data_IF_754848330487
#
_entry.id   IF_754848330487
#
_cell.length_a   1.000
_cell.length_b   1.000
_cell.length_c   1.000
_cell.angle_alpha   90.00
_cell.angle_beta   90.00
_cell.angle_gamma   90.00
#
_symmetry.space_group_name_H-M   'P 1'
#
loop_
_entity.id
_entity.type
_entity.pdbx_description
1 polymer ?
#
# COMPACT_ATOMS: atom_id res chain seq x y z
N UNK A 1 -0.46 -8.02 -25.00
CA UNK A 1 -0.85 -6.99 -24.37
C UNK A 1 -0.09 -7.51 -23.00
N UNK A 2 0.40 -6.88 -21.99
CA UNK A 2 0.98 -7.68 -20.53
C UNK A 2 -0.49 -7.80 -19.73
N UNK A 3 -0.39 -9.14 -19.18
CA UNK A 3 -1.23 -8.98 -17.92
C UNK A 3 -0.61 -8.85 -16.69
N UNK A 4 -1.28 -7.64 -16.19
CA UNK A 4 -1.34 -7.35 -15.00
C UNK A 4 -2.21 -7.88 -13.95
N UNK A 5 -1.52 -8.52 -12.70
CA UNK A 5 -2.60 -8.83 -11.54
C UNK A 5 -2.35 -8.34 -10.27
N UNK A 6 -3.24 -7.48 -9.64
CA UNK A 6 -3.01 -6.62 -8.86
C UNK A 6 -3.73 -6.92 -7.26
N UNK A 7 -3.03 -7.22 -6.29
CA UNK A 7 -3.50 -7.74 -4.85
C UNK A 7 -3.42 -6.85 -4.12
N UNK A 8 -4.49 -6.81 -2.79
CA UNK A 8 -4.24 -6.32 -1.52
C UNK A 8 -3.46 -7.05 -0.58
N UNK A 9 -2.97 -5.89 0.25
CA UNK A 9 -2.51 -6.62 1.50
C UNK A 9 -3.03 -7.75 2.59
N UNK A 10 -2.54 -8.54 3.47
CA UNK A 10 -3.69 -9.11 4.06
C UNK A 10 -3.78 -8.20 5.38
N UNK A 11 -4.76 -8.29 5.88
CA UNK A 11 -5.91 -7.48 7.32
C UNK A 11 -5.49 -8.02 8.49
N UNK A 12 -4.76 -7.47 9.15
CA UNK A 12 -4.17 -7.66 10.67
C UNK A 12 -5.72 -8.25 11.55
N UNK A 13 -6.67 -7.71 11.24
CA UNK A 13 -8.46 -8.22 11.77
C UNK A 13 -8.86 -8.24 10.33
N UNK A 14 -9.81 -9.33 10.94
CA UNK A 14 -11.18 -9.19 10.06
C UNK A 14 -12.87 -8.69 10.99
N UNK A 15 -13.46 -8.04 9.77
CA UNK A 15 -14.34 -7.50 10.47
C UNK A 15 -15.43 -8.88 10.06
N UNK A 16 -15.95 -9.28 11.35
CA UNK A 16 -17.18 -10.37 11.02
C UNK A 16 -18.80 -10.28 11.34
N UNK A 17 -18.88 -8.89 11.48
CA UNK A 17 -20.02 -8.07 11.87
C UNK A 17 -20.40 -8.14 13.27
N UNK A 18 -19.89 -8.59 13.96
CA UNK A 18 -19.72 -8.52 15.53
C UNK A 18 -19.18 -8.75 16.34
N UNK A 19 -17.61 -8.45 15.33
CA UNK A 19 -16.38 -6.96 16.54
C UNK A 19 -15.20 -7.66 15.24
N UNK A 20 -14.01 -7.37 15.39
CA UNK A 20 -12.66 -7.53 15.04
C UNK A 20 -12.25 -8.62 15.50
N UNK A 21 -11.59 -9.38 14.60
CA UNK A 21 -10.54 -10.42 15.16
C UNK A 21 -9.44 -10.80 14.46
N UNK A 22 -8.62 -10.82 14.95
CA UNK A 22 -7.03 -11.21 14.60
C UNK A 22 -7.18 -12.50 13.40
N UNK A 23 -6.46 -12.14 12.29
CA UNK A 23 -5.91 -13.14 11.09
C UNK A 23 -5.10 -14.51 11.66
N UNK A 24 -5.51 -15.66 11.53
CA UNK A 24 -5.11 -17.00 12.00
C UNK A 24 -3.50 -16.68 11.01
N UNK A 25 -2.80 -17.44 11.46
CA UNK A 25 -1.74 -18.16 10.46
C UNK A 25 -2.36 -18.48 9.02
N UNK A 26 -3.51 -19.82 9.35
CA UNK A 26 -3.70 -20.38 8.27
C UNK A 26 -4.20 -19.50 7.08
N UNK A 27 -5.06 -18.22 8.08
CA UNK A 27 -5.80 -17.51 6.87
C UNK A 27 -4.54 -17.01 6.02
N UNK A 28 -3.40 -16.35 6.04
CA UNK A 28 -2.16 -15.92 6.14
C UNK A 28 -1.60 -16.62 5.07
N UNK A 29 -1.58 -17.65 5.06
CA UNK A 29 -0.91 -18.71 4.61
C UNK A 29 -1.65 -18.96 3.53
N UNK A 30 -2.68 -19.11 3.20
CA UNK A 30 -4.41 -19.55 2.38
C UNK A 30 -3.72 -18.36 1.29
N UNK A 31 -3.56 -17.34 1.89
CA UNK A 31 -4.16 -15.76 0.98
C UNK A 31 -2.84 -15.59 0.10
N UNK A 32 -1.53 -15.51 1.45
CA UNK A 32 -0.09 -14.99 0.22
C UNK A 32 -0.42 -16.62 -0.60
N UNK A 33 -0.69 -17.84 -0.45
CA UNK A 33 0.10 -19.02 -1.11
C UNK A 33 -0.85 -18.85 -2.86
N UNK A 34 -2.26 -18.13 -2.66
CA UNK A 34 -3.34 -18.27 -3.77
C UNK A 34 -2.57 -17.02 -4.33
N UNK A 35 -2.45 -16.08 -3.52
CA UNK A 35 -1.31 -14.99 -4.45
C UNK A 35 -0.63 -15.39 -5.21
N UNK A 36 0.67 -15.99 -4.51
CA UNK A 36 1.46 -16.54 -5.66
C UNK A 36 0.82 -17.59 -6.62
N UNK A 37 0.26 -18.12 -6.36
CA UNK A 37 -0.85 -19.15 -7.42
C UNK A 37 -1.23 -18.29 -8.94
N UNK A 38 -2.13 -17.32 -8.28
CA UNK A 38 -2.23 -16.26 -9.60
C UNK A 38 -1.36 -15.76 -10.02
N UNK A 39 -0.73 -15.32 -9.21
CA UNK A 39 0.29 -14.48 -10.33
C UNK A 39 1.28 -14.85 -11.20
N UNK A 40 1.47 -16.34 -11.12
CA UNK A 40 2.28 -17.13 -11.67
C UNK A 40 1.78 -17.14 -13.42
N UNK A 41 0.94 -16.70 -13.51
CA UNK A 41 -0.02 -15.95 -15.13
C UNK A 41 0.15 -14.83 -15.43
N UNK A 42 0.65 -13.49 -14.49
CA UNK A 42 0.85 -12.16 -14.66
C UNK A 42 2.07 -12.09 -15.29
N UNK A 43 2.90 -11.36 -16.04
CA UNK A 43 3.71 -10.43 -16.63
C UNK A 43 4.17 -9.28 -15.56
N UNK A 44 3.26 -9.06 -15.03
CA UNK A 44 3.64 -7.94 -14.34
C UNK A 44 2.58 -7.96 -12.60
N UNK A 45 3.05 -8.19 -11.78
CA UNK A 45 2.32 -8.24 -10.41
C UNK A 45 2.39 -6.67 -9.99
N UNK A 46 1.39 -6.69 -9.48
CA UNK A 46 0.96 -5.51 -8.71
C UNK A 46 0.47 -5.45 -7.17
N UNK A 47 0.83 -4.69 -6.61
CA UNK A 47 -0.09 -4.61 -5.19
C UNK A 47 -0.60 -3.36 -4.81
N UNK A 48 -1.65 -3.26 -4.55
CA UNK A 48 -2.19 -1.55 -4.15
C UNK A 48 -2.48 -1.78 -1.83
N UNK A 49 -1.50 -0.66 -1.78
CA UNK A 49 -1.10 -0.66 -0.30
C UNK A 49 -1.65 0.81 0.26
N UNK A 50 -2.26 0.48 0.58
CA UNK A 50 -3.22 2.29 1.49
C UNK A 50 -3.20 2.31 3.26
N UNK A 51 -1.39 2.08 3.59
CA UNK A 51 -1.23 2.40 4.84
C UNK A 51 -1.80 2.99 6.01
N UNK A 52 -2.16 4.76 5.08
CA UNK A 52 -2.20 5.83 6.10
C UNK A 52 -3.88 5.39 6.22
N UNK A 53 -3.92 5.93 7.65
CA UNK A 53 -3.08 6.09 9.00
C UNK A 53 -3.13 4.34 9.25
N UNK A 54 -1.84 4.02 9.64
CA UNK A 54 -1.95 2.29 10.38
C UNK A 54 -2.91 2.24 11.21
N UNK A 55 -3.40 2.90 11.76
CA UNK A 55 -4.72 2.20 13.32
C UNK A 55 -6.17 2.20 12.18
N UNK A 56 -6.43 2.51 10.94
CA UNK A 56 -7.62 2.54 10.06
C UNK A 56 -7.13 0.88 9.09
N UNK A 57 -5.70 1.41 8.89
CA UNK A 57 -5.54 0.20 7.02
C UNK A 57 -5.70 -1.11 8.26
N UNK A 58 -4.79 -1.43 9.39
CA UNK A 58 -4.99 -2.16 10.03
C UNK A 58 -4.68 -4.07 9.05
N UNK A 59 -3.38 -3.56 8.62
CA UNK A 59 -2.75 -4.42 7.55
C UNK A 59 -1.50 -5.28 8.65
N UNK A 60 -1.35 -6.75 8.02
CA UNK A 60 0.22 -7.24 8.52
C UNK A 60 0.56 -7.49 7.32
N UNK A 61 1.69 -7.70 7.49
CA UNK A 61 2.81 -7.79 6.36
C UNK A 61 3.34 -9.69 5.85
N UNK A 62 3.71 -10.45 4.78
CA UNK A 62 3.92 -11.33 4.81
C UNK A 62 5.21 -12.06 5.80
N UNK A 63 5.79 -11.04 6.91
CA UNK A 63 6.85 -11.51 7.59
C UNK A 63 6.55 -11.28 9.41
N UNK A 64 5.46 -11.16 9.23
CA UNK A 64 5.03 -10.26 10.93
C UNK A 64 3.59 -11.41 11.32
N UNK A 65 3.08 -13.01 11.11
CA UNK A 65 2.48 -13.75 11.31
C UNK A 65 1.16 -13.28 11.89
N UNK A 66 0.81 -12.35 11.13
CA UNK A 66 -0.51 -11.48 12.08
C UNK A 66 -0.29 -10.35 12.62
N UNK A 67 0.96 -10.40 12.77
CA UNK A 67 1.16 -8.69 13.75
C UNK A 67 0.78 -7.47 13.07
N UNK A 68 0.02 -6.39 13.06
CA UNK A 68 0.03 -5.24 12.07
C UNK A 68 1.50 -4.57 12.44
N UNK A 69 0.93 -4.21 11.34
CA UNK A 69 2.46 -3.74 11.01
C UNK A 69 2.74 -2.07 10.28
N UNK A 70 3.28 -1.35 10.67
CA UNK A 70 3.43 -0.40 11.06
C UNK A 70 3.52 0.19 9.06
N UNK A 71 3.58 1.60 8.49
CA UNK A 71 3.47 1.51 7.16
C UNK A 71 4.70 1.46 6.67
N UNK A 72 6.16 1.89 6.98
CA UNK A 72 7.24 1.70 6.44
C UNK A 72 7.35 -0.16 6.36
N UNK A 73 7.56 -0.84 7.35
CA UNK A 73 7.23 -2.31 7.46
C UNK A 73 6.27 -2.85 6.56
N UNK A 74 5.16 -2.34 6.50
CA UNK A 74 4.03 -2.93 5.32
C UNK A 74 4.23 -3.05 3.41
N UNK A 75 5.46 -1.76 3.00
CA UNK A 75 5.59 -1.35 2.23
C UNK A 75 6.92 -2.31 2.42
N UNK A 76 8.08 -2.06 2.73
CA UNK A 76 9.39 -3.03 2.67
C UNK A 76 9.06 -4.57 2.83
N UNK A 77 7.84 -4.81 3.30
CA UNK A 77 7.99 -6.55 3.45
C UNK A 77 7.15 -7.05 2.35
N UNK A 78 6.18 -5.98 1.42
CA UNK A 78 5.06 -6.89 0.40
C UNK A 78 6.13 -6.35 -0.52
N UNK A 79 7.26 -5.29 -0.87
CA UNK A 79 8.24 -4.86 -1.49
C UNK A 79 9.28 -6.14 -1.86
N UNK A 80 9.69 -7.18 -0.78
CA UNK A 80 10.49 -7.55 -0.52
C UNK A 80 10.10 -9.15 -1.04
N UNK A 81 9.24 -9.54 -0.42
CA UNK A 81 8.62 -10.30 -0.93
C UNK A 81 7.46 -10.43 -2.30
N UNK A 82 7.03 -9.46 -3.11
CA UNK A 82 7.10 -9.34 -4.51
C UNK A 82 8.64 -9.46 -5.49
N UNK A 83 10.04 -9.44 -4.82
CA UNK A 83 11.15 -9.70 -5.75
C UNK A 83 10.96 -11.00 -5.50
N UNK A 84 10.89 -11.70 -4.41
CA UNK A 84 10.89 -13.14 -4.14
C UNK A 84 9.80 -13.79 -5.04
N UNK A 85 8.43 -13.48 -5.16
CA UNK A 85 7.61 -14.72 -5.81
C UNK A 85 7.81 -14.18 -7.45
N UNK A 86 8.55 -12.50 -7.68
CA UNK A 86 8.39 -12.13 -8.97
C UNK A 86 9.39 -12.83 -9.63
N UNK A 87 10.49 -14.01 -9.17
CA UNK A 87 11.26 -14.59 -10.22
C UNK A 87 12.22 -13.65 -10.86
N UNK A 88 11.88 -12.39 -10.95
CA UNK A 88 12.76 -10.97 -11.94
C UNK A 88 11.99 -10.90 -12.54
N UNK A 89 10.51 -10.96 -12.56
CA UNK A 89 9.31 -9.96 -13.17
C UNK A 89 9.65 -8.72 -12.58
N UNK A 90 9.14 -7.97 -13.19
CA UNK A 90 8.77 -6.27 -13.11
C UNK A 90 7.43 -6.40 -11.77
N UNK A 91 7.32 -5.74 -10.67
CA UNK A 91 6.29 -5.07 -10.00
C UNK A 91 5.97 -3.78 -9.93
N UNK A 92 4.61 -3.65 -10.02
CA UNK A 92 4.39 -2.41 -9.46
C UNK A 92 3.39 -2.35 -8.10
N UNK A 93 3.48 -0.89 -7.23
CA UNK A 93 2.56 -0.49 -6.31
C UNK A 93 2.05 0.46 -6.20
N UNK A 94 1.10 0.33 -6.14
CA UNK A 94 -0.22 1.77 -5.84
C UNK A 94 -0.25 1.70 -4.56
N UNK A 95 0.03 3.11 -4.25
CA UNK A 95 0.30 4.03 -3.63
C UNK A 95 -1.18 4.71 -2.99
N UNK A 96 -1.18 4.90 -1.70
CA UNK A 96 -2.70 5.60 -1.03
C UNK A 96 -1.91 7.01 -1.62
N UNK A 97 -3.06 7.97 -2.51
CA UNK A 97 -3.04 9.40 -2.61
C UNK A 97 -4.51 9.68 -2.54
N UNK A 98 -5.49 9.20 -1.17
CA UNK A 98 -6.61 10.02 -0.56
C UNK A 98 -7.09 9.52 0.47
N UNK A 99 -7.88 10.21 1.55
CA UNK A 99 -8.02 9.02 2.42
C UNK A 99 -9.25 8.50 2.41
N UNK A 100 -9.11 7.52 3.94
CA UNK A 100 -10.27 6.53 3.62
C UNK A 100 -11.99 6.80 4.00
N UNK A 101 -11.78 8.53 4.57
CA UNK A 101 -13.13 8.69 4.25
C UNK A 101 -13.54 9.49 2.78
N UNK A 102 -12.50 9.20 1.84
CA UNK A 102 -13.23 10.01 0.97
C UNK A 102 -13.93 8.43 -0.02
N UNK A 103 -13.67 7.33 0.47
CA UNK A 103 -14.11 6.07 -0.19
C UNK A 103 -15.48 5.91 0.15
N UNK A 104 -16.10 6.87 0.89
CA UNK A 104 -17.71 6.42 1.56
C UNK A 104 -17.80 6.39 2.66
N UNK A 105 -19.22 6.13 3.22
CA UNK A 105 -19.32 5.86 4.36
C UNK A 105 -18.67 5.37 5.40
N UNK A 106 -17.82 5.69 6.36
CA UNK A 106 -17.48 4.94 7.22
C UNK A 106 -18.23 3.80 8.48
N UNK A 107 -19.48 4.78 8.39
CA UNK A 107 -19.89 4.30 9.64
C UNK A 107 -19.68 5.40 11.01
N UNK A 108 -20.79 5.68 11.97
CA UNK A 108 -20.72 6.77 13.22
C UNK A 108 -19.84 6.98 13.74
N UNK A 109 -18.82 5.21 13.79
CA UNK A 109 -17.25 5.17 14.90
C UNK A 109 -16.17 5.20 13.90
N UNK A 110 -16.26 5.50 12.79
CA UNK A 110 -14.90 5.65 12.05
C UNK A 110 -14.21 7.01 12.81
N UNK A 111 -13.08 6.50 13.11
CA UNK A 111 -11.80 7.59 13.84
C UNK A 111 -11.58 8.34 12.90
N UNK A 112 -11.97 9.58 13.61
CA UNK A 112 -11.27 10.81 12.88
C UNK A 112 -10.16 11.10 12.00
N UNK A 113 -8.87 10.04 12.11
CA UNK A 113 -7.63 9.78 11.61
C UNK A 113 -8.34 9.25 10.28
N UNK A 114 -9.54 8.10 9.90
CA UNK A 114 -9.67 8.00 8.44
C UNK A 114 -10.00 9.06 7.51
N UNK A 115 -10.29 10.20 8.08
CA UNK A 115 -10.26 11.53 7.01
C UNK A 115 -8.91 12.62 6.94
N UNK A 116 -7.60 11.49 7.61
CA UNK A 116 -6.44 11.98 7.20
C UNK A 116 -5.76 11.66 5.97
N UNK A 117 -5.61 12.85 5.22
CA UNK A 117 -4.43 12.11 3.77
C UNK A 117 -3.59 12.14 4.44
N UNK A 118 -2.82 11.22 3.40
CA UNK A 118 -1.04 11.31 3.70
C UNK A 118 -0.69 12.59 3.33
N UNK A 119 0.22 13.14 4.39
CA UNK A 119 0.87 14.25 4.47
C UNK A 119 2.38 13.77 3.41
N UNK A 120 2.80 14.66 2.82
CA UNK A 120 4.18 15.17 2.47
C UNK A 120 5.34 13.84 2.81
N UNK A 121 5.59 13.99 4.09
CA UNK A 121 6.47 12.46 4.54
C UNK A 121 5.80 11.39 4.39
N UNK A 122 4.84 10.75 4.66
CA UNK A 122 4.11 10.16 4.14
C UNK A 122 3.90 9.33 2.66
N UNK A 123 3.79 10.15 1.94
CA UNK A 123 4.04 10.27 0.22
C UNK A 123 5.04 9.85 -0.05
N UNK A 124 6.41 10.77 0.50
CA UNK A 124 7.66 10.45 0.65
C UNK A 124 8.45 9.29 1.00
N UNK A 125 8.21 8.49 1.91
CA UNK A 125 7.91 7.59 2.80
C UNK A 125 7.45 6.12 1.76
N UNK A 126 6.07 6.67 1.49
CA UNK A 126 5.77 5.21 0.75
C UNK A 126 6.42 5.10 -0.90
N UNK A 127 6.73 6.21 -1.38
CA UNK A 127 7.74 6.08 -2.77
C UNK A 127 9.04 5.46 -2.66
N UNK A 128 9.95 5.68 -1.50
CA UNK A 128 11.14 5.74 -1.06
C UNK A 128 11.30 4.38 -0.77
N UNK A 129 10.30 3.58 -0.14
CA UNK A 129 10.17 2.39 0.04
C UNK A 129 9.81 1.18 -0.55
N UNK A 130 8.74 1.95 -1.30
CA UNK A 130 8.73 1.59 -3.46
C UNK A 130 10.02 1.25 -4.16
N UNK A 131 10.72 2.75 -4.07
CA UNK A 131 11.96 2.78 -5.08
C UNK A 131 13.03 1.89 -4.44
N UNK A 132 13.25 1.50 -3.23
CA UNK A 132 14.49 1.05 -2.29
C UNK A 132 13.97 -0.62 -2.65
N UNK A 133 12.74 -1.12 -2.78
CA UNK A 133 12.50 -2.34 -3.00
C UNK A 133 12.31 -3.02 -4.31
N UNK A 134 12.32 -1.86 -5.25
CA UNK A 134 13.39 -1.93 -7.09
C UNK A 134 11.29 -2.00 -7.35
N UNK A 135 10.36 -1.39 -6.81
CA UNK A 135 9.10 -1.46 -8.18
C UNK A 135 9.95 -0.67 -9.33
N UNK A 136 9.23 -1.27 -10.36
CA UNK A 136 9.33 -1.18 -11.60
C UNK A 136 8.46 0.10 -12.15
N UNK A 137 7.19 -0.04 -11.36
CA UNK A 137 6.26 1.78 -11.40
C UNK A 137 6.12 1.87 -9.94
N UNK A 138 5.50 3.12 -9.89
CA UNK A 138 4.86 3.25 -8.61
C UNK A 138 3.62 4.23 -9.59
N UNK A 139 2.39 3.85 -8.89
CA UNK A 139 1.03 4.37 -9.26
C UNK A 139 0.25 4.58 -7.80
N UNK A 140 -0.06 6.33 -8.23
CA UNK A 140 -0.89 6.55 -6.80
C UNK A 140 -2.20 6.84 -7.53
N UNK A 141 -2.72 5.75 -6.21
CA UNK A 141 -4.74 5.56 -7.04
C UNK A 141 -5.14 6.86 -5.43
N UNK A 142 -6.47 7.68 -5.94
CA UNK A 142 -7.30 8.18 -5.84
C UNK A 142 -7.82 9.47 -5.98
N UNK A 143 -7.29 9.99 -7.75
CA UNK A 143 -7.03 11.09 -8.27
C UNK A 143 -8.81 11.57 -8.30
N UNK A 144 -9.64 10.00 -7.99
CA UNK A 144 -10.96 10.09 -8.66
C UNK A 144 -12.06 10.99 -7.46
N UNK A 145 -11.20 10.58 -6.54
CA UNK A 145 -11.67 11.31 -5.14
C UNK A 145 -11.87 12.29 -4.79
N UNK A 146 -10.75 13.38 -5.30
CA UNK A 146 -10.51 14.73 -5.31
C UNK A 146 -11.26 15.18 -5.64
N UNK A 147 -11.52 16.61 -4.84
CA UNK A 147 -12.13 17.80 -4.96
C UNK A 147 -11.21 18.74 -5.46
N UNK A 148 -11.91 20.20 -5.56
CA UNK A 148 -11.25 21.00 -5.57
C UNK A 148 -10.79 21.84 -4.42
N UNK A 149 -11.01 21.48 -3.46
CA UNK A 149 -10.18 21.65 -1.83
C UNK A 149 -8.78 21.15 -1.97
N UNK A 150 -8.69 19.69 -2.71
CA UNK A 150 -7.80 19.03 -2.42
C UNK A 150 -6.35 18.84 -3.74
N UNK A 151 -6.29 20.46 -4.43
CA UNK A 151 -5.37 20.61 -5.43
C UNK A 151 -4.31 20.90 -4.67
N UNK A 152 -3.94 21.49 -3.08
CA UNK A 152 -2.39 21.70 -2.65
C UNK A 152 -1.81 20.23 -2.09
N UNK A 153 -3.06 19.20 -1.77
CA UNK A 153 -2.49 17.79 -1.34
C UNK A 153 -2.15 16.92 -2.70
N UNK A 154 -2.67 17.16 -4.39
CA UNK A 154 -2.64 16.52 -5.09
C UNK A 154 -0.96 17.35 -5.66
N UNK A 155 -0.60 18.53 -5.52
CA UNK A 155 0.83 19.21 -5.82
C UNK A 155 1.61 17.96 -5.25
N UNK A 156 1.01 17.81 -3.85
CA UNK A 156 2.38 17.01 -3.19
C UNK A 156 2.58 15.72 -3.80
N UNK A 157 1.61 15.09 -4.06
CA UNK A 157 1.83 13.73 -4.52
C UNK A 157 2.56 13.92 -5.77
N UNK A 158 2.16 15.02 -6.49
CA UNK A 158 3.35 15.37 -7.76
C UNK A 158 4.87 15.90 -7.13
N UNK A 159 4.51 16.38 -6.93
CA UNK A 159 6.47 16.57 -5.91
C UNK A 159 7.14 15.69 -5.30
N UNK A 160 6.45 14.97 -4.69
CA UNK A 160 6.80 13.49 -4.36
C UNK A 160 7.14 12.44 -6.03
N UNK A 161 6.38 12.22 -6.47
CA UNK A 161 6.92 12.17 -7.93
C UNK A 161 7.81 12.33 -8.48
N UNK A 162 7.93 13.70 -8.36
CA UNK A 162 8.90 14.55 -9.22
C UNK A 162 10.46 13.88 -8.71
N UNK A 163 10.16 14.36 -7.28
CA UNK A 163 11.65 14.08 -6.18
C UNK A 163 12.34 12.73 -6.46
N UNK A 164 11.48 11.50 -6.28
CA UNK A 164 11.97 10.12 -6.52
C UNK A 164 12.30 9.79 -8.09
N UNK A 165 11.68 10.05 -9.11
CA UNK A 165 12.26 10.12 -10.65
C UNK A 165 13.22 11.05 -10.65
N UNK A 166 13.82 12.06 -10.16
CA UNK A 166 14.87 12.89 -10.41
C UNK A 166 15.80 12.63 -9.58
N UNK A 167 15.85 12.10 -8.24
CA UNK A 167 17.12 11.77 -7.56
C UNK A 167 16.64 11.41 -6.79
N UNK A 168 16.61 9.75 -6.83
CA UNK A 168 15.95 9.09 -5.62
C UNK A 168 17.09 8.63 -4.18
N UNK A 169 18.40 8.72 -4.33
CA UNK A 169 19.00 8.05 -3.76
C UNK A 169 19.16 9.41 -2.66
N UNK A 170 19.29 10.74 -3.16
CA UNK A 170 19.06 12.00 -2.27
C UNK A 170 17.76 11.93 -2.02
N UNK A 171 16.99 11.75 -2.31
CA UNK A 171 15.49 11.78 -1.99
C UNK A 171 15.18 10.92 -1.09
N UNK A 172 15.88 9.65 -0.66
CA UNK A 172 15.50 8.78 0.48
C UNK A 172 16.84 8.43 1.43
N UNK A 173 17.80 8.92 0.91
CA UNK A 173 18.64 9.18 2.24
C UNK A 173 18.30 10.05 3.31
N UNK A 174 17.62 10.57 3.45
CA UNK A 174 17.51 11.47 4.64
C UNK A 174 16.06 11.32 5.56
N UNK A 175 15.51 10.00 5.09
CA UNK A 175 14.26 9.18 6.28
C UNK A 175 15.04 8.24 7.53
#
# INVERSE_FOLDING_TARGET
>A
LPVMMVHAPVPAVLDEGDGLRPVTPDEIAYYLGETVRYSQTADIIGFDVYPIPPEFAQVTSPYLDGEQADVYTTLTDYAAWLAEIGEGRPYFLALQAFAYADLGDLGPDAPAAAAQKPTPDDLRTMACAAWEGGAAVIVWWGQSLLDADDAAFWADVLAASRAITRDPVNYCTAL
#
